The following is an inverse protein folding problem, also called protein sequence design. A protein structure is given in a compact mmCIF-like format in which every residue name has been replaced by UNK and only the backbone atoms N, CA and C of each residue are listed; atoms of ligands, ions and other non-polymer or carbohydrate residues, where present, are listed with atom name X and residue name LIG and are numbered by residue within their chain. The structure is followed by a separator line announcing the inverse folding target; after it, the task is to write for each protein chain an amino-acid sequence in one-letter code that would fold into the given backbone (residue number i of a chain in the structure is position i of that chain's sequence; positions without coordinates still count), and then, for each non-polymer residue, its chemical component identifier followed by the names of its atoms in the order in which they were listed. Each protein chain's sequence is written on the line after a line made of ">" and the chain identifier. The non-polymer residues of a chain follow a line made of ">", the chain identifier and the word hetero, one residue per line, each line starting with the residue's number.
data_IF_471453201166
#
_entry.id   IF_471453201166
#
_cell.length_a   1.000
_cell.length_b   1.000
_cell.length_c   1.000
_cell.angle_alpha   90.00
_cell.angle_beta   90.00
_cell.angle_gamma   90.00
#
_symmetry.space_group_name_H-M   'P 1'
#
loop_
_entity.id
_entity.type
_entity.pdbx_description
1 polymer ?
#
# COMPACT_ATOMS: atom_id res chain seq x y z
N UNK A 1 -43.25 11.44 95.71
CA UNK A 1 -42.83 12.83 97.13
C UNK A 1 -41.79 13.84 95.66
N UNK A 2 -42.12 14.89 95.79
CA UNK A 2 -41.85 15.98 95.52
C UNK A 2 -41.59 16.97 97.03
N UNK A 3 -40.38 17.76 96.89
CA UNK A 3 -40.12 18.74 96.48
C UNK A 3 -38.65 19.14 95.92
N UNK A 4 -38.54 20.51 95.87
CA UNK A 4 -38.71 21.49 94.69
C UNK A 4 -37.60 22.55 94.44
N UNK A 5 -38.20 23.44 93.36
CA UNK A 5 -37.98 24.62 93.10
C UNK A 5 -36.30 25.36 94.10
N UNK A 6 -34.96 26.05 92.88
CA UNK A 6 -35.50 27.14 92.52
C UNK A 6 -34.39 27.66 91.59
N UNK A 7 -34.59 28.31 90.04
CA UNK A 7 -34.42 29.82 90.10
C UNK A 7 -33.15 30.58 89.58
N UNK A 8 -33.40 31.21 88.82
CA UNK A 8 -33.02 32.79 88.60
C UNK A 8 -31.53 32.67 88.12
N UNK A 9 -30.76 33.23 87.09
CA UNK A 9 -31.06 34.07 86.59
C UNK A 9 -30.72 34.63 84.69
N UNK A 10 -31.18 35.13 84.01
CA UNK A 10 -30.48 35.99 83.25
C UNK A 10 -29.70 35.78 82.16
N UNK A 11 -29.43 36.19 80.52
CA UNK A 11 -29.74 37.17 80.58
C UNK A 11 -30.38 36.91 78.96
N UNK A 12 -31.57 37.06 78.31
CA UNK A 12 -32.39 37.16 77.34
C UNK A 12 -31.81 38.49 75.98
N UNK A 13 -31.80 38.36 75.24
CA UNK A 13 -31.42 39.49 74.25
C UNK A 13 -30.47 39.46 73.07
N UNK A 14 -29.89 39.25 72.33
CA UNK A 14 -30.62 39.78 70.86
C UNK A 14 -30.69 38.86 69.98
N UNK A 15 -32.09 37.99 69.31
CA UNK A 15 -31.86 38.50 68.00
C UNK A 15 -32.55 39.42 66.92
N UNK A 16 -32.78 39.55 65.83
CA UNK A 16 -33.28 38.57 64.89
C UNK A 16 -32.65 38.34 63.58
N UNK A 17 -33.45 38.14 62.52
CA UNK A 17 -33.93 37.15 62.24
C UNK A 17 -33.55 36.43 60.77
N UNK A 18 -34.04 35.17 61.11
CA UNK A 18 -34.28 34.46 59.12
C UNK A 18 -33.23 34.04 58.55
N UNK A 19 -33.34 32.80 58.40
CA UNK A 19 -31.96 32.48 57.23
C UNK A 19 -32.14 30.74 57.01
N UNK A 20 -32.87 30.29 56.20
CA UNK A 20 -32.56 28.76 55.48
C UNK A 20 -31.78 27.76 56.41
N UNK A 21 -32.29 26.68 55.92
CA UNK A 21 -32.11 25.26 56.35
C UNK A 21 -30.99 25.01 54.80
N UNK A 22 -29.85 24.22 55.15
CA UNK A 22 -29.03 23.81 54.13
C UNK A 22 -28.42 22.13 54.77
N UNK A 23 -29.32 21.47 53.89
CA UNK A 23 -28.55 19.95 53.80
C UNK A 23 -27.33 20.24 52.82
N UNK A 24 -26.64 19.39 53.39
CA UNK A 24 -25.36 19.17 52.29
C UNK A 24 -24.83 17.81 52.81
N UNK A 25 -25.30 17.24 51.84
CA UNK A 25 -25.22 15.49 51.52
C UNK A 25 -24.58 16.00 49.95
N UNK A 26 -23.33 16.04 49.72
CA UNK A 26 -22.63 15.48 48.57
C UNK A 26 -21.07 15.43 48.99
N UNK A 27 -20.68 13.72 49.38
CA UNK A 27 -19.18 13.89 49.26
C UNK A 27 -19.07 12.24 47.98
N UNK A 28 -19.57 12.46 46.92
CA UNK A 28 -19.31 11.46 46.14
C UNK A 28 -19.29 11.88 44.35
N UNK A 29 -19.35 12.61 44.48
CA UNK A 29 -19.46 13.17 42.55
C UNK A 29 -18.22 13.54 41.95
N UNK A 30 -17.16 13.44 42.37
CA UNK A 30 -16.14 14.69 41.90
C UNK A 30 -14.66 13.70 41.14
N UNK A 31 -14.57 12.55 42.04
CA UNK A 31 -14.33 11.04 41.50
C UNK A 31 -14.32 10.57 40.08
N UNK A 32 -15.31 10.14 39.73
CA UNK A 32 -15.89 9.61 39.23
C UNK A 32 -15.81 10.73 37.55
N UNK A 33 -16.23 11.16 37.61
CA UNK A 33 -15.97 12.58 37.01
C UNK A 33 -15.05 12.75 36.02
N UNK A 34 -13.75 12.58 37.17
CA UNK A 34 -12.29 12.98 36.75
C UNK A 34 -11.49 11.66 36.24
N UNK A 35 -12.78 10.43 36.64
CA UNK A 35 -11.91 9.35 35.66
C UNK A 35 -12.41 9.18 34.22
N UNK A 36 -13.42 9.74 33.99
CA UNK A 36 -14.35 10.17 32.90
C UNK A 36 -13.75 10.33 32.04
N UNK A 37 -12.82 11.59 32.37
CA UNK A 37 -12.80 12.31 31.64
C UNK A 37 -11.15 12.01 30.85
N UNK A 38 -10.74 11.21 31.95
CA UNK A 38 -9.07 10.59 31.66
C UNK A 38 -9.47 9.36 30.82
N UNK A 39 -10.58 8.58 30.99
CA UNK A 39 -10.54 7.99 30.04
C UNK A 39 -11.15 8.31 28.55
N UNK A 40 -11.86 9.20 28.26
CA UNK A 40 -11.97 9.60 27.09
C UNK A 40 -11.09 10.58 26.81
N UNK A 41 -9.81 10.93 27.28
CA UNK A 41 -8.39 11.47 26.78
C UNK A 41 -8.20 10.56 26.51
N UNK A 42 -7.40 9.26 27.16
CA UNK A 42 -6.98 8.22 26.40
C UNK A 42 -7.52 7.71 25.10
N UNK A 43 -8.80 7.26 24.77
CA UNK A 43 -9.44 6.92 23.88
C UNK A 43 -9.02 7.98 22.97
N UNK A 44 -9.17 9.09 22.86
CA UNK A 44 -9.15 10.01 22.06
C UNK A 44 -7.54 10.04 20.91
N UNK A 45 -6.61 10.06 22.48
CA UNK A 45 -5.15 9.88 22.00
C UNK A 45 -5.05 8.47 21.00
N UNK A 46 -5.63 7.51 21.54
CA UNK A 46 -5.39 5.67 20.81
C UNK A 46 -6.07 6.80 19.21
N UNK A 47 -7.54 6.88 19.30
CA UNK A 47 -7.78 6.96 17.99
C UNK A 47 -6.67 7.74 17.21
N UNK A 48 -6.17 8.63 17.39
CA UNK A 48 -5.82 9.69 17.13
C UNK A 48 -3.99 9.12 16.54
N UNK A 49 -3.32 8.08 17.22
CA UNK A 49 -2.45 7.27 16.77
C UNK A 49 -2.97 6.36 15.92
N UNK A 50 -3.86 5.74 15.84
CA UNK A 50 -4.23 5.06 15.07
C UNK A 50 -5.03 5.21 13.37
N UNK A 51 -5.13 6.29 13.65
CA UNK A 51 -5.41 7.28 11.95
C UNK A 51 -3.98 7.66 11.54
N UNK A 52 -3.01 7.48 12.54
CA UNK A 52 -1.71 8.31 11.71
C UNK A 52 -1.03 7.30 11.62
N UNK A 53 -1.07 5.97 11.73
CA UNK A 53 -0.31 4.79 11.50
C UNK A 53 -0.89 4.30 9.92
N UNK A 54 -2.69 4.49 10.08
CA UNK A 54 -3.36 3.97 9.04
C UNK A 54 -2.80 5.09 7.73
N UNK A 55 -2.53 6.27 8.21
CA UNK A 55 -1.96 7.40 6.97
C UNK A 55 -0.48 6.78 6.49
N UNK A 56 0.17 6.60 7.52
CA UNK A 56 2.13 5.93 6.89
C UNK A 56 1.43 5.20 6.32
N UNK A 57 1.10 3.55 6.61
CA UNK A 57 0.81 2.72 5.93
C UNK A 57 0.33 2.76 4.37
N UNK A 58 -0.56 3.47 4.48
CA UNK A 58 -1.33 4.09 2.87
C UNK A 58 -0.53 5.01 2.05
N UNK A 59 0.52 5.61 2.97
CA UNK A 59 1.42 6.73 2.39
C UNK A 59 3.03 5.56 1.66
N UNK A 60 3.16 4.73 2.39
CA UNK A 60 4.23 3.27 2.19
C UNK A 60 3.68 2.60 1.28
N UNK A 61 2.60 2.09 1.30
CA UNK A 61 2.21 1.66 -0.15
C UNK A 61 1.78 2.21 -1.30
N UNK A 62 1.72 3.31 -1.03
CA UNK A 62 2.02 4.22 -2.80
C UNK A 62 2.50 4.66 -2.98
N UNK A 63 3.82 5.06 -2.22
CA UNK A 63 5.41 5.35 -2.32
C UNK A 63 6.22 3.58 -2.87
N UNK A 64 5.88 2.48 -2.56
CA UNK A 64 6.03 1.12 -3.12
C UNK A 64 5.37 1.02 -4.28
N UNK A 65 4.27 1.40 -4.49
CA UNK A 65 3.33 1.07 -6.00
C UNK A 65 4.26 2.22 -6.76
N UNK A 66 4.57 3.30 -6.32
CA UNK A 66 5.17 4.34 -7.16
C UNK A 66 6.59 4.10 -7.32
N UNK A 67 7.37 3.34 -6.94
CA UNK A 67 8.96 2.92 -6.69
C UNK A 67 8.82 1.94 -7.59
N UNK A 68 7.82 1.25 -7.44
CA UNK A 68 8.18 -0.02 -8.71
C UNK A 68 7.49 0.53 -9.92
N UNK A 69 6.75 1.77 -10.40
CA UNK A 69 6.23 2.14 -11.05
C UNK A 69 6.59 3.47 -12.44
N UNK A 70 7.90 3.89 -11.20
CA UNK A 70 8.86 4.92 -12.05
C UNK A 70 10.10 4.63 -12.66
N UNK A 71 10.16 3.60 -12.73
CA UNK A 71 10.98 2.95 -13.48
C UNK A 71 10.36 2.57 -15.20
N UNK A 72 9.73 3.76 -15.67
CA UNK A 72 10.01 4.16 -17.19
C UNK A 72 11.20 3.21 -17.68
N UNK A 73 11.17 2.35 -17.54
CA UNK A 73 11.77 1.21 -18.15
C UNK A 73 10.75 0.40 -19.80
N UNK A 74 11.19 1.74 -20.59
CA UNK A 74 10.44 2.22 -22.05
C UNK A 74 11.21 0.75 -22.62
N UNK A 75 10.25 -0.68 -22.79
CA UNK A 75 10.77 -1.18 -23.69
C UNK A 75 11.06 -1.58 -24.89
N UNK A 76 12.78 -1.56 -24.80
CA UNK A 76 13.23 -1.37 -26.07
C UNK A 76 12.36 -1.43 -27.41
N UNK A 77 13.26 -0.70 -28.28
CA UNK A 77 12.71 -0.97 -29.27
C UNK A 77 12.87 -2.14 -30.47
N UNK A 78 11.97 -2.74 -30.76
CA UNK A 78 12.51 -4.37 -32.12
C UNK A 78 13.91 -3.52 -32.60
N UNK A 79 13.83 -2.17 -32.67
CA UNK A 79 15.26 -1.99 -33.77
C UNK A 79 16.40 -1.89 -32.86
N UNK A 80 16.57 -1.80 -31.33
CA UNK A 80 17.20 -1.89 -30.57
C UNK A 80 17.74 -3.38 -30.32
N UNK A 81 16.73 -4.07 -30.23
CA UNK A 81 17.59 -5.36 -30.43
C UNK A 81 18.20 -6.36 -31.53
N UNK A 82 19.85 -6.69 -30.65
CA UNK A 82 20.64 -7.25 -31.71
C UNK A 82 20.20 -8.55 -31.60
N UNK A 83 19.95 -9.05 -32.74
CA UNK A 83 20.31 -10.52 -33.39
C UNK A 83 20.83 -10.87 -34.32
N UNK A 84 21.61 -11.52 -34.40
CA UNK A 84 22.64 -11.88 -35.80
C UNK A 84 21.92 -12.58 -37.09
N UNK A 85 22.22 -11.98 -38.29
CA UNK A 85 21.87 -12.69 -39.66
C UNK A 85 22.06 -13.78 -39.45
N UNK A 86 21.36 -15.01 -40.34
CA UNK A 86 21.09 -15.96 -40.68
C UNK A 86 21.39 -16.23 -42.07
N UNK A 87 22.41 -16.95 -42.27
CA UNK A 87 23.12 -17.75 -43.57
C UNK A 87 23.20 -18.93 -43.52
N UNK A 88 22.64 -19.87 -44.30
CA UNK A 88 22.29 -21.24 -44.10
C UNK A 88 24.07 -21.89 -44.85
N UNK A 89 24.74 -20.79 -45.87
CA UNK A 89 26.05 -21.32 -46.36
C UNK A 89 26.86 -20.59 -45.52
N UNK A 90 26.47 -20.27 -43.95
CA UNK A 90 27.49 -19.17 -43.19
C UNK A 90 28.21 -20.02 -42.43
N UNK A 91 29.02 -19.79 -41.41
CA UNK A 91 29.79 -20.52 -40.22
C UNK A 91 28.97 -20.70 -39.08
N UNK A 92 27.68 -20.12 -38.72
CA UNK A 92 26.84 -20.34 -37.55
C UNK A 92 26.05 -21.62 -37.83
N UNK A 93 25.73 -22.68 -37.21
CA UNK A 93 24.91 -23.95 -37.32
C UNK A 93 23.61 -23.01 -37.07
N UNK A 94 22.68 -23.59 -37.76
CA UNK A 94 21.44 -23.01 -37.19
C UNK A 94 21.00 -23.41 -36.44
N UNK A 95 21.14 -24.21 -35.03
CA UNK A 95 21.16 -24.45 -33.66
C UNK A 95 21.02 -23.56 -33.04
N UNK A 96 22.34 -23.29 -32.73
CA UNK A 96 22.92 -22.59 -32.30
C UNK A 96 22.34 -20.47 -32.65
N UNK A 97 21.75 -20.81 -33.84
CA UNK A 97 21.43 -19.24 -34.17
C UNK A 97 20.07 -19.59 -33.85
N UNK A 98 19.40 -20.60 -33.65
CA UNK A 98 17.93 -20.24 -33.13
C UNK A 98 17.87 -20.16 -31.28
N UNK A 99 18.80 -20.65 -30.86
CA UNK A 99 19.27 -20.53 -29.28
C UNK A 99 19.52 -19.51 -28.98
N UNK A 100 20.03 -18.52 -29.97
CA UNK A 100 20.83 -16.96 -29.59
C UNK A 100 19.03 -16.32 -29.73
N UNK A 101 18.42 -16.59 -30.88
CA UNK A 101 16.93 -15.84 -31.12
C UNK A 101 16.32 -16.63 -29.74
N UNK A 102 16.07 -17.35 -28.92
CA UNK A 102 15.24 -17.72 -28.13
C UNK A 102 15.71 -17.18 -26.89
N UNK A 103 16.87 -17.24 -26.60
CA UNK A 103 17.23 -15.89 -26.00
C UNK A 103 17.30 -14.48 -25.70
N UNK A 104 17.16 -13.93 -26.51
CA UNK A 104 16.85 -12.93 -27.32
C UNK A 104 15.22 -12.70 -27.25
N UNK A 105 14.60 -13.23 -27.28
CA UNK A 105 12.44 -13.03 -27.21
C UNK A 105 12.65 -13.42 -25.74
N UNK A 106 13.37 -14.29 -25.10
CA UNK A 106 12.79 -14.51 -23.67
C UNK A 106 13.75 -13.48 -22.82
N UNK A 107 14.80 -12.69 -22.88
CA UNK A 107 15.63 -11.44 -22.49
C UNK A 107 14.37 -10.57 -22.51
N UNK A 108 13.99 -9.98 -23.97
CA UNK A 108 13.59 -9.09 -23.90
C UNK A 108 11.90 -8.62 -23.79
N UNK A 109 11.14 -10.06 -23.90
CA UNK A 109 9.97 -10.72 -24.23
C UNK A 109 9.40 -10.29 -24.85
N UNK A 110 10.09 -10.99 -26.03
CA UNK A 110 9.28 -10.28 -27.36
C UNK A 110 8.03 -11.47 -27.84
N UNK A 111 7.18 -11.09 -28.11
CA UNK A 111 5.89 -12.06 -28.71
C UNK A 111 6.24 -12.81 -29.98
N UNK A 112 5.62 -13.78 -29.63
CA UNK A 112 5.76 -14.21 -31.30
C UNK A 112 6.15 -13.61 -32.79
N UNK A 113 5.27 -12.88 -32.70
CA UNK A 113 5.06 -11.87 -33.88
C UNK A 113 6.08 -10.69 -33.93
N UNK A 114 6.55 -10.41 -32.96
CA UNK A 114 7.83 -9.50 -32.89
C UNK A 114 8.55 -10.08 -33.13
N UNK A 115 8.82 -11.37 -32.69
CA UNK A 115 10.55 -12.05 -33.15
C UNK A 115 10.48 -12.56 -34.63
N UNK A 116 9.63 -12.98 -34.92
CA UNK A 116 8.96 -13.62 -36.36
C UNK A 116 9.11 -12.04 -37.29
N UNK A 117 8.93 -11.12 -37.28
CA UNK A 117 8.87 -9.83 -38.25
C UNK A 117 10.41 -9.24 -38.07
N UNK A 118 10.90 -9.39 -36.75
CA UNK A 118 12.30 -9.42 -36.70
C UNK A 118 13.38 -10.23 -37.54
N UNK A 119 12.64 -11.38 -37.32
CA UNK A 119 13.87 -12.49 -38.52
C UNK A 119 13.48 -12.67 -39.52
N UNK A 120 12.48 -12.44 -39.99
CA UNK A 120 12.05 -12.04 -41.45
C UNK A 120 13.19 -11.17 -42.36
N UNK A 121 13.42 -9.91 -41.59
CA UNK A 121 14.90 -9.31 -41.89
C UNK A 121 15.96 -9.75 -42.02
N UNK A 122 16.33 -10.54 -41.20
CA UNK A 122 17.61 -10.87 -40.74
C UNK A 122 17.86 -12.64 -41.65
N UNK A 123 16.95 -13.29 -42.33
CA UNK A 123 17.45 -14.53 -42.86
C UNK A 123 18.44 -13.94 -44.18
N UNK A 124 19.03 -14.70 -45.07
CA UNK A 124 19.99 -14.37 -46.05
C UNK A 124 19.99 -15.54 -46.92
N UNK A 125 20.06 -15.55 -48.04
CA UNK A 125 19.83 -16.39 -48.98
C UNK A 125 18.81 -17.84 -49.38
N UNK A 126 18.91 -18.82 -49.59
CA UNK A 126 18.06 -19.86 -49.15
C UNK A 126 16.81 -19.90 -48.17
N UNK A 127 17.36 -19.37 -46.90
CA UNK A 127 17.05 -19.05 -45.73
C UNK A 127 15.73 -17.99 -45.74
N UNK A 128 16.21 -16.79 -46.46
CA UNK A 128 15.35 -15.71 -46.87
C UNK A 128 13.97 -16.36 -47.47
N UNK A 129 14.36 -17.03 -48.50
CA UNK A 129 12.76 -17.28 -49.43
C UNK A 129 12.29 -18.82 -48.40
N UNK A 130 12.70 -19.31 -47.90
CA UNK A 130 12.20 -20.26 -46.70
C UNK A 130 11.46 -19.67 -45.48
N UNK A 131 11.60 -18.59 -45.01
CA UNK A 131 11.62 -18.05 -44.02
C UNK A 131 10.00 -16.82 -44.73
N UNK A 132 9.88 -16.14 -45.81
CA UNK A 132 8.75 -15.85 -46.17
C UNK A 132 7.69 -16.84 -46.36
N UNK A 133 7.90 -18.28 -47.00
CA UNK A 133 7.42 -19.17 -47.64
C UNK A 133 6.15 -19.11 -46.02
N UNK A 134 7.01 -19.22 -44.93
CA UNK A 134 6.49 -19.99 -43.86
C UNK A 134 6.10 -18.98 -42.82
N UNK A 135 6.10 -17.37 -42.86
CA UNK A 135 5.59 -16.39 -42.55
C UNK A 135 4.09 -16.19 -42.91
N UNK A 136 3.96 -16.56 -43.88
CA UNK A 136 2.84 -16.83 -44.69
C UNK A 136 1.46 -18.08 -44.24
N UNK A 137 2.58 -19.08 -43.42
CA UNK A 137 1.30 -20.11 -43.03
C UNK A 137 1.23 -20.11 -41.68
N UNK A 138 2.75 -20.21 -40.98
CA UNK A 138 2.33 -19.63 -39.35
C UNK A 138 2.62 -18.67 -39.25
N UNK A 139 2.76 -17.61 -37.98
CA UNK A 139 2.94 -16.61 -37.25
C UNK A 139 3.57 -17.30 -35.95
N UNK A 140 4.17 -17.97 -35.33
CA UNK A 140 4.35 -18.74 -34.61
C UNK A 140 6.14 -19.21 -34.72
N UNK A 141 6.66 -18.65 -34.03
CA UNK A 141 7.90 -18.85 -33.66
C UNK A 141 8.85 -20.47 -33.67
N UNK A 142 7.93 -20.96 -32.53
CA UNK A 142 7.64 -22.82 -32.54
C UNK A 142 8.24 -23.56 -33.60
N UNK A 143 7.14 -22.94 -34.52
CA UNK A 143 7.22 -23.42 -35.83
C UNK A 143 7.95 -23.63 -37.00
N UNK A 144 8.61 -22.60 -36.50
CA UNK A 144 9.92 -21.90 -37.92
C UNK A 144 11.24 -23.14 -37.29
N UNK A 145 11.23 -23.35 -35.81
CA UNK A 145 12.82 -24.27 -35.78
C UNK A 145 12.81 -25.85 -36.18
#
# INVERSE_FOLDING_TARGET
>A
RRPPISDIRSEIDRQPPAGSSNIGNAGVSDTASNQALTALANILETLTRQQQDNLKVTHEFLANVLTKSTGSTRRPRLSDIYIAPFNPDGDVPVRDWCEHVDRAKDHWQLTDYEICTKIAGLLEGRAKVLGDTWLVKSPLWSDMQ
#
